data_IF_462320566091
#
_entry.id   IF_462320566091
#
_cell.length_a   1.000
_cell.length_b   1.000
_cell.length_c   1.000
_cell.angle_alpha   90.00
_cell.angle_beta   90.00
_cell.angle_gamma   90.00
#
_symmetry.space_group_name_H-M   'P 1'
#
loop_
_entity.id
_entity.type
_entity.pdbx_description
1 polymer ?
#
# COMPACT_ATOMS: atom_id res chain seq x y z
N UNK A 1 31.44 -34.57 23.25
CA UNK A 1 31.47 -35.78 22.02
C UNK A 1 30.52 -35.24 20.86
N UNK A 2 31.03 -34.93 20.02
CA UNK A 2 30.69 -34.16 18.86
C UNK A 2 29.62 -35.35 18.32
N UNK A 3 28.37 -35.26 17.76
CA UNK A 3 27.28 -36.01 16.62
C UNK A 3 28.16 -35.39 15.71
N UNK A 4 28.98 -36.12 14.53
CA UNK A 4 29.54 -35.78 12.96
C UNK A 4 27.83 -35.26 12.18
N UNK A 5 27.50 -33.78 12.57
CA UNK A 5 27.18 -33.48 11.43
C UNK A 5 27.97 -33.09 10.42
N UNK A 6 28.79 -33.34 9.32
CA UNK A 6 29.06 -32.30 8.29
C UNK A 6 27.75 -31.36 7.66
N UNK A 7 28.37 -30.28 7.45
CA UNK A 7 27.30 -29.33 6.91
C UNK A 7 27.14 -30.33 5.93
N UNK A 8 25.76 -30.42 5.69
CA UNK A 8 24.84 -30.48 4.40
C UNK A 8 24.50 -29.16 3.80
N UNK A 9 25.07 -29.02 2.76
CA UNK A 9 24.68 -27.03 1.99
C UNK A 9 23.53 -27.98 1.36
N UNK A 10 22.94 -27.08 1.94
CA UNK A 10 21.17 -27.14 1.44
C UNK A 10 20.89 -25.72 0.44
N UNK A 11 21.93 -25.25 -0.04
CA UNK A 11 21.97 -24.25 -1.26
C UNK A 11 22.58 -24.48 -2.18
N UNK A 12 22.48 -26.03 -2.60
CA UNK A 12 22.71 -26.48 -4.20
C UNK A 12 21.84 -27.61 -4.92
N UNK A 13 20.88 -27.25 -4.70
CA UNK A 13 19.92 -27.89 -5.93
C UNK A 13 19.08 -27.15 -6.49
N UNK A 14 19.48 -26.98 -8.34
CA UNK A 14 18.75 -26.26 -9.16
C UNK A 14 18.33 -27.26 -10.07
N UNK A 15 17.14 -27.37 -10.91
CA UNK A 15 15.75 -27.83 -10.35
C UNK A 15 15.97 -29.17 -11.56
N UNK A 16 15.42 -30.29 -10.75
CA UNK A 16 14.89 -31.65 -12.09
C UNK A 16 13.71 -31.93 -10.79
N UNK A 17 12.69 -31.98 -11.56
CA UNK A 17 11.56 -32.88 -11.27
C UNK A 17 10.45 -32.03 -10.16
N UNK A 18 9.54 -31.59 -10.56
CA UNK A 18 8.58 -30.82 -9.97
C UNK A 18 7.36 -32.36 -9.08
N UNK A 19 7.92 -33.59 -8.44
CA UNK A 19 6.87 -34.10 -8.24
C UNK A 19 7.57 -35.08 -6.44
N UNK A 20 7.98 -34.15 -6.06
CA UNK A 20 8.34 -34.68 -4.48
C UNK A 20 7.82 -33.43 -3.96
N UNK A 21 6.25 -33.24 -3.45
CA UNK A 21 6.00 -32.59 -2.36
C UNK A 21 5.76 -32.85 -0.98
N UNK A 22 5.44 -32.00 0.14
CA UNK A 22 5.59 -32.13 1.40
C UNK A 22 6.23 -33.40 1.99
N UNK A 23 5.43 -34.22 1.95
CA UNK A 23 6.19 -35.83 2.05
C UNK A 23 7.68 -35.85 2.27
N UNK A 24 7.99 -35.26 1.30
CA UNK A 24 9.32 -36.16 1.30
C UNK A 24 9.90 -35.09 2.27
N UNK A 25 10.12 -33.73 2.44
CA UNK A 25 10.53 -33.18 4.19
C UNK A 25 9.74 -33.80 5.23
N UNK A 26 8.77 -34.07 5.33
CA UNK A 26 8.30 -34.84 6.24
C UNK A 26 9.14 -36.11 6.94
N UNK A 27 9.11 -37.12 5.98
CA UNK A 27 10.14 -38.55 5.72
C UNK A 27 11.45 -38.21 5.87
N UNK A 28 12.25 -37.01 5.52
CA UNK A 28 13.50 -36.95 6.08
C UNK A 28 13.57 -36.54 7.74
N UNK A 29 12.33 -35.66 8.19
CA UNK A 29 12.00 -35.14 9.90
C UNK A 29 12.21 -36.31 10.57
N UNK A 30 11.28 -37.47 9.86
CA UNK A 30 11.31 -38.67 10.67
C UNK A 30 11.95 -40.12 10.62
N UNK A 31 13.09 -39.70 9.69
CA UNK A 31 14.18 -40.31 9.69
C UNK A 31 15.58 -39.88 10.76
N UNK A 32 15.26 -38.69 10.72
CA UNK A 32 16.26 -37.70 11.88
C UNK A 32 15.81 -37.95 13.37
N UNK A 33 14.49 -38.26 13.79
CA UNK A 33 14.12 -38.33 14.77
C UNK A 33 14.37 -39.87 15.42
N UNK A 34 14.13 -40.96 14.67
CA UNK A 34 14.09 -42.43 14.71
C UNK A 34 15.84 -42.55 14.80
N UNK A 35 16.61 -41.79 14.88
CA UNK A 35 18.50 -41.65 15.27
C UNK A 35 18.49 -41.03 16.92
N UNK A 36 17.34 -40.78 17.02
CA UNK A 36 17.80 -39.80 18.78
C UNK A 36 17.37 -40.84 20.04
N UNK A 37 18.30 -40.97 21.06
CA UNK A 37 17.81 -41.43 21.98
C UNK A 37 16.27 -40.62 22.89
N UNK A 38 15.92 -41.39 23.35
CA UNK A 38 14.24 -41.01 24.27
C UNK A 38 14.78 -39.88 24.79
N UNK A 39 16.14 -39.62 25.19
CA UNK A 39 16.86 -38.35 26.49
C UNK A 39 17.16 -37.07 25.97
N UNK A 40 17.43 -37.41 24.14
CA UNK A 40 17.28 -36.22 23.53
C UNK A 40 16.34 -35.45 22.74
N UNK A 41 15.43 -36.18 22.92
CA UNK A 41 13.79 -36.05 22.08
C UNK A 41 12.85 -34.93 23.75
N UNK A 42 13.58 -35.99 24.77
CA UNK A 42 13.32 -34.92 26.13
C UNK A 42 13.66 -33.31 26.22
N UNK A 43 15.16 -33.46 25.75
CA UNK A 43 15.92 -32.00 25.78
C UNK A 43 15.35 -31.07 24.65
N UNK A 44 15.18 -31.78 23.76
CA UNK A 44 14.22 -30.64 22.41
C UNK A 44 13.19 -30.26 22.65
N UNK A 45 11.76 -31.18 23.20
CA UNK A 45 10.73 -30.96 24.02
C UNK A 45 10.80 -29.40 25.02
N UNK A 46 11.74 -30.12 25.81
CA UNK A 46 11.47 -28.83 27.48
C UNK A 46 12.33 -27.44 27.04
N UNK A 47 13.21 -27.53 25.67
CA UNK A 47 14.02 -26.46 24.92
C UNK A 47 13.11 -25.29 23.85
N UNK A 48 11.83 -26.34 23.46
CA UNK A 48 10.73 -25.70 22.52
C UNK A 48 9.99 -24.67 23.17
N UNK A 49 9.33 -25.75 24.73
CA UNK A 49 8.42 -25.00 25.56
C UNK A 49 8.74 -23.72 26.29
N UNK A 50 9.92 -23.84 26.92
CA UNK A 50 10.52 -22.43 27.68
C UNK A 50 11.90 -21.98 27.02
N UNK A 51 11.85 -20.90 26.16
CA UNK A 51 12.44 -20.06 25.53
C UNK A 51 13.03 -19.32 26.84
N UNK A 52 13.54 -19.31 27.39
CA UNK A 52 14.63 -18.14 28.51
C UNK A 52 15.47 -16.97 27.74
N UNK A 53 14.75 -15.86 28.41
CA UNK A 53 15.44 -14.49 27.88
C UNK A 53 17.28 -14.45 27.53
N UNK A 54 17.68 -14.53 26.98
CA UNK A 54 19.02 -14.34 26.59
C UNK A 54 19.58 -13.09 28.03
N UNK A 55 20.10 -13.39 28.93
CA UNK A 55 21.13 -12.27 29.48
C UNK A 55 22.25 -11.38 28.66
N UNK A 56 22.23 -10.60 28.38
CA UNK A 56 23.82 -9.49 27.90
C UNK A 56 24.31 -9.18 29.04
N UNK A 57 25.25 -9.71 29.37
CA UNK A 57 26.31 -8.61 30.14
C UNK A 57 26.80 -7.66 29.12
N UNK A 58 27.12 -6.98 29.76
CA UNK A 58 28.34 -5.50 29.92
C UNK A 58 27.66 -4.27 30.58
N UNK A 59 28.76 -4.19 31.52
CA UNK A 59 28.81 -2.93 31.72
C UNK A 59 30.11 -2.34 31.58
N UNK A 60 30.01 -1.01 31.05
CA UNK A 60 30.92 -0.06 31.27
C UNK A 60 30.46 1.51 30.72
N UNK A 61 30.53 2.39 31.24
CA UNK A 61 29.65 3.64 31.21
C UNK A 61 30.37 4.54 30.31
N UNK A 62 29.61 5.30 29.78
CA UNK A 62 29.89 6.84 29.65
C UNK A 62 28.87 7.49 29.25
N UNK A 63 28.06 8.79 30.10
CA UNK A 63 26.54 8.96 30.03
C UNK A 63 26.68 10.01 28.33
N UNK A 64 25.79 9.76 27.65
CA UNK A 64 25.53 9.57 27.18
C UNK A 64 23.51 10.28 26.90
N UNK A 65 23.15 11.38 26.90
CA UNK A 65 21.91 12.29 27.27
C UNK A 65 21.44 12.06 25.51
N UNK A 66 20.78 10.70 25.41
CA UNK A 66 19.83 10.32 24.34
C UNK A 66 18.61 9.51 24.28
N UNK A 67 17.77 10.33 25.28
CA UNK A 67 16.62 9.65 25.29
C UNK A 67 15.24 10.02 25.12
N UNK A 68 15.48 11.43 24.57
CA UNK A 68 15.07 12.49 23.53
C UNK A 68 14.48 11.73 22.07
N UNK A 69 15.95 11.19 21.76
CA UNK A 69 16.23 10.77 20.38
C UNK A 69 15.15 9.91 19.40
N UNK A 70 15.16 8.65 20.36
CA UNK A 70 14.13 7.31 20.08
C UNK A 70 12.88 7.62 20.31
N UNK A 71 11.88 8.38 21.09
CA UNK A 71 10.76 8.81 21.24
C UNK A 71 10.25 9.15 20.24
N UNK A 72 11.16 10.52 19.68
CA UNK A 72 10.47 10.98 18.49
C UNK A 72 10.78 11.00 17.18
N UNK A 73 11.65 9.68 16.74
CA UNK A 73 11.65 8.95 15.99
C UNK A 73 10.47 8.06 15.58
N UNK A 74 10.05 7.18 17.05
CA UNK A 74 8.63 6.27 16.63
C UNK A 74 7.49 7.18 17.08
N UNK A 75 7.62 8.24 17.85
CA UNK A 75 6.15 9.14 17.57
C UNK A 75 5.84 9.81 16.18
N UNK A 76 7.18 10.08 15.78
CA UNK A 76 6.68 10.26 13.44
C UNK A 76 6.67 9.28 12.90
N UNK A 77 7.26 8.05 12.98
CA UNK A 77 6.82 6.90 12.24
C UNK A 77 5.33 6.62 12.78
N UNK A 78 4.80 6.28 13.81
CA UNK A 78 3.17 6.19 14.16
C UNK A 78 1.96 6.56 13.84
N UNK A 79 2.53 7.80 13.32
CA UNK A 79 1.47 9.03 13.21
C UNK A 79 1.50 9.03 11.76
N UNK A 80 2.57 8.61 10.64
CA UNK A 80 2.91 8.78 9.40
C UNK A 80 2.39 7.20 8.94
N UNK A 81 1.46 6.16 9.53
CA UNK A 81 1.11 5.41 9.58
C UNK A 81 -0.57 5.39 8.87
N UNK A 82 -1.14 5.59 7.93
CA UNK A 82 -2.67 5.99 7.83
C UNK A 82 -3.30 4.20 7.72
N UNK A 83 -4.81 4.94 8.67
CA UNK A 83 -5.34 3.62 8.45
C UNK A 83 -5.98 3.03 7.00
N UNK A 84 -5.89 2.00 6.65
CA UNK A 84 -5.80 1.42 5.06
C UNK A 84 -7.04 -0.05 5.79
N UNK A 85 -6.99 -0.46 6.55
CA UNK A 85 -7.96 -1.59 6.93
C UNK A 85 -7.49 -2.91 5.95
N UNK A 86 -6.48 -3.43 5.57
CA UNK A 86 -5.78 -4.54 5.38
C UNK A 86 -5.21 -4.38 3.60
N UNK A 87 -5.61 -3.21 3.18
CA UNK A 87 -5.80 -2.32 1.63
C UNK A 87 -3.80 -2.52 1.60
N UNK A 88 -3.30 -1.73 2.04
CA UNK A 88 -2.30 -0.94 1.90
C UNK A 88 -1.10 -1.35 3.05
N UNK A 89 -1.95 -1.93 4.50
CA UNK A 89 -1.25 -2.37 6.11
C UNK A 89 -2.85 -2.89 6.75
N UNK A 90 -2.30 -3.16 7.87
CA UNK A 90 -3.25 -4.01 8.71
C UNK A 90 -4.06 -3.16 9.51
N UNK A 91 -3.52 -1.50 9.86
CA UNK A 91 -4.20 -0.86 10.65
C UNK A 91 -5.02 -0.38 10.23
N UNK A 92 -6.40 -0.63 11.12
CA UNK A 92 -7.50 -0.14 11.22
C UNK A 92 -8.54 -1.81 11.20
N UNK A 93 -7.58 -2.45 11.66
CA UNK A 93 -8.08 -3.95 11.33
C UNK A 93 -8.88 -4.74 13.05
N UNK A 94 -8.40 -4.46 14.13
CA UNK A 94 -8.54 -4.97 15.24
C UNK A 94 -8.05 -6.17 15.64
N UNK A 95 -8.48 -7.09 16.25
CA UNK A 95 -7.85 -8.18 16.24
C UNK A 95 -8.13 -9.69 15.47
N UNK A 96 -8.88 -8.92 14.30
CA UNK A 96 -8.55 -9.64 13.12
C UNK A 96 -8.49 -9.62 11.85
N UNK A 97 -7.67 -10.38 10.91
CA UNK A 97 -7.17 -9.59 9.61
C UNK A 97 -7.85 -8.65 8.57
N UNK A 98 -9.26 -8.37 9.28
CA UNK A 98 -9.79 -7.18 8.15
C UNK A 98 -10.57 -7.87 7.24
N UNK A 99 -10.62 -9.18 7.27
CA UNK A 99 -11.60 -10.06 6.57
C UNK A 99 -13.01 -9.94 6.52
N UNK A 100 -13.58 -9.62 5.62
CA UNK A 100 -15.13 -9.74 5.40
C UNK A 100 -15.74 -11.08 4.55
N UNK A 101 -16.21 -11.87 5.47
CA UNK A 101 -16.79 -12.77 5.31
C UNK A 101 -17.75 -12.47 3.79
N UNK A 102 -18.07 -13.39 2.67
CA UNK A 102 -18.84 -12.88 1.82
C UNK A 102 -20.61 -13.83 1.74
N UNK A 103 -21.39 -12.83 1.74
CA UNK A 103 -22.69 -13.35 1.74
C UNK A 103 -22.83 -14.30 0.52
N UNK A 104 -23.95 -14.76 0.67
CA UNK A 104 -23.82 -16.54 -0.32
C UNK A 104 -24.08 -15.87 -1.61
N UNK A 105 -24.24 -14.77 -1.87
CA UNK A 105 -25.25 -14.08 -3.19
C UNK A 105 -24.10 -13.16 -3.51
N UNK A 106 -23.04 -13.14 -2.91
CA UNK A 106 -22.10 -12.31 -3.56
C UNK A 106 -21.12 -12.87 -4.55
N UNK A 107 -20.47 -12.62 -5.29
CA UNK A 107 -19.77 -12.93 -6.43
C UNK A 107 -18.01 -13.59 -5.61
N UNK A 108 -17.89 -14.58 -6.58
CA UNK A 108 -16.02 -14.57 -6.06
C UNK A 108 -14.97 -13.13 -5.88
N UNK A 109 -14.16 -13.30 -5.29
CA UNK A 109 -13.45 -11.48 -5.21
C UNK A 109 -12.45 -11.66 -6.27
N UNK A 110 -12.59 -10.39 -7.44
CA UNK A 110 -11.84 -10.27 -8.69
C UNK A 110 -10.04 -10.27 -7.63
N UNK A 111 -9.25 -10.88 -8.80
CA UNK A 111 -7.95 -10.87 -8.24
C UNK A 111 -7.35 -9.89 -9.37
N UNK A 112 -6.41 -9.08 -8.86
CA UNK A 112 -5.59 -8.11 -9.62
C UNK A 112 -4.66 -9.27 -10.34
N UNK A 113 -4.29 -8.70 -11.91
CA UNK A 113 -3.19 -9.39 -12.49
C UNK A 113 -1.92 -9.04 -12.09
N UNK A 114 -0.84 -9.96 -11.70
CA UNK A 114 0.78 -9.85 -11.49
C UNK A 114 1.00 -8.53 -11.87
N UNK A 115 1.26 -7.91 -12.75
CA UNK A 115 1.73 -6.60 -12.93
C UNK A 115 0.11 -6.18 -14.09
N UNK A 116 0.25 -4.92 -13.80
CA UNK A 116 -0.61 -3.95 -15.15
C UNK A 116 -0.58 -2.27 -14.89
N UNK A 117 -0.50 -1.76 -16.03
CA UNK A 117 -1.10 -0.40 -16.29
C UNK A 117 -2.37 0.18 -16.44
N UNK A 118 -3.04 1.43 -16.02
CA UNK A 118 -4.03 2.06 -16.72
C UNK A 118 -3.96 3.81 -16.41
N UNK A 119 -4.57 4.29 -17.60
CA UNK A 119 -4.24 5.49 -17.32
C UNK A 119 -6.08 5.94 -16.69
N UNK A 120 -6.12 6.71 -16.24
CA UNK A 120 -7.58 7.06 -15.54
C UNK A 120 -8.52 8.42 -15.70
N UNK A 121 -9.63 9.05 -15.23
CA UNK A 121 -10.06 10.46 -15.05
C UNK A 121 -10.25 9.87 -13.64
N UNK A 122 -9.97 11.43 -12.70
CA UNK A 122 -10.27 11.32 -11.56
C UNK A 122 -11.62 12.44 -11.69
N UNK A 123 -12.94 12.28 -11.12
CA UNK A 123 -13.82 12.69 -10.87
C UNK A 123 -13.66 13.59 -9.08
N UNK A 124 -13.68 14.94 -9.11
CA UNK A 124 -13.98 15.67 -7.52
C UNK A 124 -15.46 15.88 -7.77
N UNK A 125 -16.34 15.36 -6.80
CA UNK A 125 -17.68 15.38 -6.68
C UNK A 125 -17.93 16.11 -5.58
N UNK A 126 -18.45 17.75 -5.65
CA UNK A 126 -18.71 18.41 -4.45
C UNK A 126 -20.16 18.81 -4.24
N UNK A 127 -20.92 18.35 -5.52
CA UNK A 127 -22.50 18.61 -5.33
C UNK A 127 -23.44 17.47 -5.28
N UNK A 128 -24.25 17.50 -4.52
CA UNK A 128 -25.35 15.90 -5.05
C UNK A 128 -25.30 15.49 -4.79
N UNK A 129 -23.49 14.87 -4.71
CA UNK A 129 -23.26 13.22 -4.26
C UNK A 129 -23.66 12.45 -3.30
N UNK A 130 -25.03 13.05 -2.27
CA UNK A 130 -25.58 12.69 -1.29
C UNK A 130 -26.83 11.51 -2.43
N UNK A 131 -27.16 12.36 -3.23
CA UNK A 131 -28.54 11.90 -3.53
C UNK A 131 -27.81 10.91 -5.13
N UNK A 132 -26.59 11.11 -5.53
CA UNK A 132 -25.75 10.36 -6.46
C UNK A 132 -24.42 9.88 -5.60
N UNK A 133 -24.53 8.99 -5.28
CA UNK A 133 -23.58 8.44 -4.72
C UNK A 133 -22.68 7.75 -6.03
N UNK A 134 -21.31 7.34 -5.50
CA UNK A 134 -20.21 6.54 -6.33
C UNK A 134 -20.89 5.12 -6.35
N UNK A 135 -20.38 4.15 -7.63
CA UNK A 135 -19.69 4.43 -8.60
C UNK A 135 -20.51 5.38 -9.67
N UNK A 136 -19.48 5.83 -10.53
CA UNK A 136 -19.78 6.95 -11.83
C UNK A 136 -19.68 6.40 -13.29
N UNK A 137 -20.17 6.91 -13.76
CA UNK A 137 -19.81 6.23 -15.38
C UNK A 137 -18.79 7.83 -15.22
N UNK A 138 -17.83 7.07 -16.90
CA UNK A 138 -16.81 8.38 -17.24
C UNK A 138 -17.11 8.64 -18.43
N UNK A 139 -17.78 9.95 -18.59
CA UNK A 139 -18.69 11.14 -17.56
C UNK A 139 -19.54 10.98 -16.61
N UNK A 140 -19.49 10.98 -15.76
CA UNK A 140 -20.89 11.01 -14.17
C UNK A 140 -22.28 11.61 -15.25
N UNK A 141 -22.93 10.49 -15.57
CA UNK A 141 -23.93 10.95 -16.56
C UNK A 141 -25.15 11.15 -15.36
N UNK A 142 -25.35 11.15 -13.95
CA UNK A 142 -26.45 11.37 -12.62
C UNK A 142 -25.87 12.38 -11.80
N UNK A 143 -24.91 13.05 -12.75
CA UNK A 143 -24.35 14.43 -12.18
C UNK A 143 -24.47 15.63 -13.22
N UNK A 144 -24.36 16.88 -12.77
CA UNK A 144 -24.27 18.18 -13.42
C UNK A 144 -22.60 18.27 -13.87
N UNK A 145 -22.07 19.37 -14.76
CA UNK A 145 -20.88 19.09 -15.21
C UNK A 145 -20.39 20.23 -13.83
N UNK A 146 -21.32 20.98 -13.50
CA UNK A 146 -21.12 21.39 -12.21
C UNK A 146 -20.98 21.23 -11.13
N UNK A 147 -21.49 20.00 -10.80
CA UNK A 147 -21.05 19.26 -9.45
C UNK A 147 -20.00 18.53 -9.25
N UNK A 148 -18.86 18.47 -9.96
CA UNK A 148 -17.56 17.57 -10.26
C UNK A 148 -16.42 18.77 -11.01
N UNK A 149 -15.29 18.32 -10.60
CA UNK A 149 -13.67 18.94 -11.07
C UNK A 149 -13.53 17.38 -11.90
N UNK A 150 -13.01 17.14 -13.00
CA UNK A 150 -12.41 16.46 -14.01
C UNK A 150 -10.77 16.53 -14.05
N UNK A 151 -9.74 15.39 -13.64
CA UNK A 151 -8.63 15.77 -13.82
C UNK A 151 -8.23 14.04 -14.30
N UNK A 152 -7.04 13.83 -14.75
CA UNK A 152 -6.05 13.06 -15.32
C UNK A 152 -5.40 12.20 -14.44
N UNK A 153 -5.00 11.17 -15.11
CA UNK A 153 -3.88 10.97 -14.22
C UNK A 153 -3.39 8.76 -14.84
N UNK A 154 -2.17 8.54 -14.05
CA UNK A 154 -1.76 6.93 -14.68
C UNK A 154 -1.39 6.23 -13.21
N UNK A 155 -1.58 4.69 -13.32
CA UNK A 155 -1.22 4.05 -12.24
C UNK A 155 -0.22 2.95 -13.24
N UNK A 156 0.73 2.34 -12.27
CA UNK A 156 1.12 0.86 -12.44
C UNK A 156 1.20 0.23 -11.16
N UNK A 157 1.40 -1.20 -11.71
CA UNK A 157 1.43 -2.28 -10.66
C UNK A 157 2.59 -3.18 -10.81
N UNK A 158 3.24 -3.52 -10.00
CA UNK A 158 4.42 -4.47 -10.14
C UNK A 158 3.77 -5.09 -8.31
N UNK A 159 3.26 -6.72 -8.53
CA UNK A 159 3.32 -7.13 -7.56
C UNK A 159 4.59 -8.25 -7.23
N UNK A 160 5.25 -8.49 -8.26
CA UNK A 160 7.08 -8.67 -8.70
C UNK A 160 7.59 -8.25 -7.82
N UNK A 161 7.82 -7.30 -7.86
CA UNK A 161 9.22 -6.20 -7.34
C UNK A 161 9.69 -6.99 -6.74
N UNK A 162 10.95 -6.78 -6.21
CA UNK A 162 11.32 -6.95 -4.73
C UNK A 162 12.66 -5.83 -4.47
N UNK A 163 12.16 -5.26 -3.45
CA UNK A 163 13.22 -3.99 -3.19
C UNK A 163 14.45 -4.66 -2.75
N UNK A 164 15.54 -3.65 -3.07
CA UNK A 164 16.94 -3.87 -2.61
C UNK A 164 17.53 -4.29 -1.25
N UNK A 165 16.41 -3.83 -0.55
CA UNK A 165 16.73 -3.51 0.89
C UNK A 165 15.53 -4.82 1.47
N UNK A 166 14.94 -5.32 1.44
CA UNK A 166 14.18 -6.75 2.07
C UNK A 166 14.48 -7.48 2.60
N UNK A 167 13.83 -7.84 3.88
CA UNK A 167 14.02 -8.94 4.96
C UNK A 167 13.59 -10.27 3.93
N UNK A 168 12.88 -10.41 3.39
CA UNK A 168 12.51 -11.89 2.31
C UNK A 168 10.95 -11.99 3.19
N UNK A 169 10.38 -10.77 3.52
CA UNK A 169 8.94 -11.00 4.26
C UNK A 169 7.94 -10.49 2.69
N UNK A 170 6.75 -11.50 2.37
CA UNK A 170 5.96 -11.08 1.06
C UNK A 170 5.46 -9.30 1.38
N UNK A 171 5.34 -8.96 2.95
CA UNK A 171 5.26 -7.64 3.18
C UNK A 171 5.96 -6.47 2.77
N UNK A 172 7.07 -6.68 2.42
CA UNK A 172 7.90 -6.26 1.57
C UNK A 172 7.80 -6.08 0.15
N UNK A 173 6.99 -7.01 -0.33
CA UNK A 173 7.28 -6.80 -2.35
C UNK A 173 6.19 -6.20 -2.67
N UNK A 174 6.71 -5.68 -4.32
CA UNK A 174 5.81 -5.25 -4.85
C UNK A 174 6.01 -3.95 -5.15
N UNK A 175 5.53 -2.95 -6.33
CA UNK A 175 5.91 -1.64 -6.14
C UNK A 175 3.80 -1.28 -6.98
N UNK A 176 3.77 -0.29 -6.62
CA UNK A 176 2.42 0.74 -7.38
C UNK A 176 3.36 2.41 -6.89
N UNK A 177 2.67 2.91 -8.53
CA UNK A 177 2.94 4.34 -8.59
C UNK A 177 1.67 5.11 -8.93
N UNK A 178 0.75 5.44 -8.22
CA UNK A 178 0.18 6.46 -8.74
C UNK A 178 0.28 8.09 -9.33
N UNK A 179 0.21 8.46 -10.59
CA UNK A 179 0.89 9.79 -10.96
C UNK A 179 -0.34 10.88 -11.13
N UNK A 180 -0.39 11.50 -10.51
CA UNK A 180 -2.18 12.73 -11.04
C UNK A 180 -1.50 14.04 -11.51
N UNK A 181 -1.82 14.06 -12.52
CA UNK A 181 -1.76 15.49 -13.41
C UNK A 181 -2.43 16.61 -13.31
N UNK A 182 -1.75 17.68 -12.90
CA UNK A 182 -2.04 19.07 -12.14
C UNK A 182 -3.07 19.25 -10.89
N UNK A 183 -3.85 18.26 -10.71
CA UNK A 183 -4.37 17.98 -9.73
C UNK A 183 -4.21 16.53 -8.52
N UNK A 184 -3.28 16.94 -7.90
CA UNK A 184 -2.91 15.44 -6.81
C UNK A 184 -3.96 15.48 -5.69
N UNK A 185 -4.02 14.57 -5.19
CA UNK A 185 -4.61 13.29 -4.39
C UNK A 185 -5.50 14.53 -3.42
N UNK A 186 -6.80 14.83 -3.89
CA UNK A 186 -7.13 15.48 -2.75
C UNK A 186 -7.81 14.66 -1.20
N UNK A 187 -6.95 14.20 -0.45
CA UNK A 187 -6.96 13.49 0.62
C UNK A 187 -6.68 14.69 1.63
N UNK A 188 -5.73 15.69 1.68
CA UNK A 188 -4.90 16.17 2.90
C UNK A 188 -5.45 17.85 2.71
N UNK A 189 -5.29 18.53 3.62
CA UNK A 189 -5.47 19.88 4.01
C UNK A 189 -4.81 20.83 3.03
N UNK A 190 -5.48 21.58 2.45
CA UNK A 190 -4.70 22.93 1.39
C UNK A 190 -4.22 22.33 0.25
N UNK A 191 -4.12 23.58 -0.63
CA UNK A 191 -4.23 23.24 -2.12
C UNK A 191 -3.77 22.06 -2.73
N UNK A 192 -4.88 21.18 -3.40
CA UNK A 192 -3.96 20.06 -4.42
C UNK A 192 -3.93 20.05 -6.15
N UNK A 193 -3.70 21.46 -6.02
CA UNK A 193 -3.72 22.64 -7.22
C UNK A 193 -1.89 21.91 -8.18
N UNK A 194 -1.67 20.39 -8.08
CA UNK A 194 -0.40 20.76 -8.85
C UNK A 194 -0.01 19.00 -8.91
N UNK A 195 1.22 18.63 -9.63
CA UNK A 195 1.53 17.25 -9.87
C UNK A 195 1.76 16.38 -8.92
N UNK A 196 1.60 15.45 -8.89
CA UNK A 196 2.05 14.26 -7.73
C UNK A 196 2.40 13.42 -7.90
N UNK A 197 3.06 12.16 -7.49
CA UNK A 197 3.11 10.76 -7.41
C UNK A 197 3.22 9.73 -6.20
N UNK A 198 2.17 9.12 -5.66
CA UNK A 198 2.34 8.41 -4.59
C UNK A 198 3.01 7.39 -4.97
N UNK A 199 4.37 7.11 -4.67
CA UNK A 199 5.22 5.76 -4.78
C UNK A 199 5.29 4.64 -4.03
N UNK A 200 4.99 3.72 -4.16
CA UNK A 200 4.95 2.61 -3.12
C UNK A 200 5.90 1.23 -3.49
N UNK A 201 6.92 1.01 -2.62
CA UNK A 201 8.17 0.32 -3.19
C UNK A 201 8.39 -0.47 -1.74
N UNK A 202 7.87 -2.29 -1.82
CA UNK A 202 7.79 -2.74 -0.31
C UNK A 202 6.47 -2.23 0.56
N UNK A 203 6.83 -1.76 1.78
CA UNK A 203 6.28 -1.42 2.60
C UNK A 203 6.48 0.04 2.67
N UNK A 204 7.53 0.40 2.28
CA UNK A 204 7.46 2.14 2.12
C UNK A 204 6.74 2.69 0.90
N UNK A 205 5.59 4.00 1.39
CA UNK A 205 5.09 4.82 0.32
C UNK A 205 6.12 6.42 0.23
N UNK A 206 6.29 7.10 -1.04
CA UNK A 206 7.27 8.31 -1.21
C UNK A 206 6.30 8.78 -1.51
N UNK A 207 5.92 10.46 -1.22
CA UNK A 207 5.09 10.99 -2.14
C UNK A 207 6.04 12.15 -2.79
N UNK A 208 6.10 12.48 -4.39
CA UNK A 208 6.89 13.30 -5.32
C UNK A 208 5.90 14.20 -5.86
N UNK A 209 6.69 15.22 -5.34
CA UNK A 209 6.08 16.96 -6.08
C UNK A 209 6.47 16.90 -7.28
N UNK A 210 6.14 17.65 -8.20
CA UNK A 210 6.50 17.91 -9.23
C UNK A 210 7.16 19.34 -9.45
N UNK A 211 7.28 20.36 -10.24
CA UNK A 211 7.85 21.74 -10.30
C UNK A 211 6.38 23.07 -9.85
N UNK A 212 5.45 22.22 -10.38
CA UNK A 212 4.17 22.86 -10.03
C UNK A 212 3.69 22.60 -8.70
N UNK A 213 4.47 22.49 -7.92
CA UNK A 213 4.09 21.65 -6.21
C UNK A 213 4.12 23.51 -5.66
N UNK A 214 3.05 23.41 -4.56
CA UNK A 214 3.44 24.82 -3.44
C UNK A 214 4.66 25.08 -3.26
N UNK A 215 4.86 26.29 -3.25
CA UNK A 215 6.62 26.75 -2.37
C UNK A 215 6.35 26.32 -0.85
N UNK A 216 8.06 26.13 -0.55
CA UNK A 216 8.48 25.77 0.77
C UNK A 216 8.28 24.20 0.45
N UNK A 217 6.89 23.35 -0.30
CA UNK A 217 7.06 21.87 0.03
C UNK A 217 8.14 20.90 -0.63
N UNK A 218 8.71 19.96 -0.22
CA UNK A 218 9.73 19.46 -0.54
C UNK A 218 9.25 18.40 -2.10
N UNK A 219 10.16 17.94 -2.59
CA UNK A 219 10.15 17.54 -3.89
C UNK A 219 9.88 15.92 -3.66
N UNK A 220 10.65 15.80 -2.87
CA UNK A 220 10.41 13.94 -2.25
C UNK A 220 10.19 13.91 -0.53
N UNK A 221 8.74 13.32 -0.30
CA UNK A 221 9.21 13.17 1.24
C UNK A 221 8.49 11.85 1.28
N UNK A 222 8.84 11.00 2.78
CA UNK A 222 8.18 9.60 3.07
C UNK A 222 6.86 10.19 3.73
N UNK A 223 5.76 9.44 3.00
CA UNK A 223 4.44 9.41 2.95
C UNK A 223 4.36 8.32 4.63
N UNK A 224 4.72 7.29 4.26
CA UNK A 224 3.97 6.26 5.32
C UNK A 224 5.39 5.35 5.27
N UNK A 225 5.99 5.04 6.03
CA UNK A 225 6.68 3.96 6.31
C UNK A 225 6.00 2.30 6.62
N UNK A 226 5.16 2.89 6.13
CA UNK A 226 4.07 1.05 6.47
C UNK A 226 2.54 1.35 5.34
N UNK A 227 2.92 1.27 4.01
CA UNK A 227 2.26 1.33 2.97
C UNK A 227 2.50 0.81 1.70
N UNK A 228 1.89 -0.62 1.78
CA UNK A 228 2.70 -1.70 1.01
C UNK A 228 1.12 -1.25 -0.39
N UNK A 229 2.07 -1.55 -2.18
CA UNK A 229 0.95 -1.81 -2.72
C UNK A 229 -0.24 -3.02 -2.45
N UNK A 230 -1.52 -2.18 -2.88
CA UNK A 230 -2.29 -3.33 -2.42
C UNK A 230 -2.05 -4.74 -3.09
N UNK A 231 -2.56 -6.00 -2.22
CA UNK A 231 -2.10 -7.28 -2.78
C UNK A 231 -2.89 -7.81 -3.65
N UNK A 232 -2.98 -8.65 -4.80
CA UNK A 232 -3.80 -9.22 -5.54
C UNK A 232 -5.09 -9.39 -5.01
N UNK A 233 -5.16 -10.20 -4.08
CA UNK A 233 -6.65 -10.24 -3.31
C UNK A 233 -7.26 -9.31 -2.61
N UNK A 234 -6.88 -8.33 -2.38
CA UNK A 234 -7.14 -7.26 -1.50
C UNK A 234 -8.56 -6.95 -1.25
N UNK A 235 -9.16 -7.44 -2.45
CA UNK A 235 -10.60 -6.69 -2.46
C UNK A 235 -11.22 -7.80 -0.80
N UNK A 236 -10.73 -8.95 -0.44
CA UNK A 236 -11.08 -9.56 0.82
C UNK A 236 -11.18 -8.97 2.09
N UNK A 237 -10.49 -7.61 1.65
CA UNK A 237 -10.95 -6.62 2.81
C UNK A 237 -11.50 -5.75 2.28
N UNK A 238 -12.58 -5.99 1.35
CA UNK A 238 -13.58 -5.07 1.39
C UNK A 238 -15.07 -5.41 1.50
N UNK A 239 -16.31 -5.05 1.99
CA UNK A 239 -17.44 -5.89 2.05
C UNK A 239 -18.11 -5.73 0.92
N UNK A 240 -19.11 -6.58 0.25
CA UNK A 240 -19.50 -6.60 -1.18
C UNK A 240 -20.92 -5.59 -1.35
N UNK A 241 -21.36 -4.50 -1.55
CA UNK A 241 -22.31 -3.74 -1.29
C UNK A 241 -23.17 -4.12 -2.83
N UNK A 242 -24.19 -4.60 -2.48
CA UNK A 242 -25.17 -5.32 -3.01
C UNK A 242 -26.24 -4.31 -4.07
N UNK A 243 -26.88 -2.76 -3.32
CA UNK A 243 -26.95 -2.11 -3.48
C UNK A 243 -26.03 -1.04 -4.45
N UNK A 244 -24.99 -0.59 -4.13
CA UNK A 244 -24.23 -0.42 -4.97
C UNK A 244 -23.77 -1.07 -6.61
N UNK A 245 -23.90 -2.29 -6.54
CA UNK A 245 -23.87 -3.22 -7.16
C UNK A 245 -24.81 -3.41 -8.47
N UNK A 246 -26.08 -2.44 -8.31
CA UNK A 246 -27.15 -2.40 -9.24
C UNK A 246 -27.31 -1.13 -9.93
N UNK A 247 -26.00 -0.06 -9.48
CA UNK A 247 -26.20 1.22 -10.17
C UNK A 247 -25.20 0.87 -11.04
N UNK A 248 -25.19 1.64 -12.48
CA UNK A 248 -24.64 1.49 -13.67
C UNK A 248 -25.42 0.45 -14.29
N UNK A 249 -26.39 0.15 -14.33
CA UNK A 249 -27.48 -0.93 -14.80
C UNK A 249 -27.31 -2.55 -14.26
N UNK A 250 -26.16 -2.90 -13.45
CA UNK A 250 -26.16 -3.69 -13.02
C UNK A 250 -24.75 -3.96 -13.51
N UNK A 251 -23.76 -3.70 -14.20
CA UNK A 251 -23.11 -4.22 -14.77
C UNK A 251 -21.91 -3.87 -14.06
N UNK A 252 -21.71 -3.87 -12.85
CA UNK A 252 -20.13 -3.88 -11.70
C UNK A 252 -20.78 -4.57 -10.55
N UNK A 253 -19.90 -5.11 -10.71
CA UNK A 253 -19.85 -5.51 -8.70
C UNK A 253 -18.98 -4.57 -7.76
N UNK A 254 -19.85 -4.15 -6.70
CA UNK A 254 -18.70 -3.24 -5.80
C UNK A 254 -18.91 -3.55 -4.60
N UNK A 255 -17.47 -3.33 -4.37
CA UNK A 255 -16.93 -3.64 -2.68
C UNK A 255 -16.57 -2.00 -2.12
N UNK A 256 -17.03 -1.94 -0.82
CA UNK A 256 -16.67 -0.58 -0.03
C UNK A 256 -16.33 -0.95 1.51
N UNK A 257 -15.61 -0.24 1.73
CA UNK A 257 -15.38 -0.02 3.49
C UNK A 257 -15.60 1.12 4.10
N UNK A 258 -16.33 1.79 4.59
CA UNK A 258 -16.83 2.66 5.85
C UNK A 258 -15.80 2.50 7.01
N UNK A 259 -15.31 3.24 7.38
CA UNK A 259 -14.19 4.42 8.47
C UNK A 259 -14.52 5.30 9.19
N UNK A 260 -14.38 5.03 10.90
CA UNK A 260 -14.29 6.03 11.73
C UNK A 260 -15.73 5.77 12.53
N UNK A 261 -15.66 6.62 13.48
CA UNK A 261 -17.10 5.94 14.34
C UNK A 261 -18.39 6.28 14.10
N UNK A 262 -18.27 6.86 13.14
CA UNK A 262 -19.85 6.87 12.15
C UNK A 262 -19.68 6.70 10.90
N UNK A 263 -18.89 5.60 10.16
CA UNK A 263 -19.29 5.44 9.01
C UNK A 263 -19.10 7.10 7.83
N UNK A 264 -18.22 7.79 8.65
CA UNK A 264 -17.77 8.79 7.80
C UNK A 264 -17.21 8.79 6.42
N UNK A 265 -16.08 8.40 6.46
CA UNK A 265 -15.26 7.88 5.60
C UNK A 265 -15.61 6.88 4.60
N UNK A 266 -15.74 6.99 3.45
CA UNK A 266 -15.96 5.34 2.37
C UNK A 266 -14.63 5.33 1.61
N UNK A 267 -14.51 3.91 1.47
CA UNK A 267 -13.65 3.56 -0.03
C UNK A 267 -13.93 2.16 -0.59
N UNK A 268 -14.29 2.55 -1.81
CA UNK A 268 -14.82 1.04 -2.36
C UNK A 268 -13.80 1.05 -3.82
N UNK A 269 -14.11 0.15 -5.07
CA UNK A 269 -13.75 -0.60 -5.98
C UNK A 269 -14.86 -0.98 -6.32
N UNK A 270 -14.99 -0.74 -7.88
CA UNK A 270 -15.82 -1.34 -8.58
C UNK A 270 -15.48 -2.01 -10.09
N UNK A 271 -16.03 -3.32 -10.01
CA UNK A 271 -14.96 -3.85 -10.80
C UNK A 271 -16.24 -4.90 -12.35
N UNK A 272 -16.12 -4.33 -13.83
CA UNK A 272 -16.78 -5.03 -14.60
C UNK A 272 -17.40 -6.41 -14.05
N UNK A 273 -18.88 -6.99 -13.84
CA UNK A 273 -19.11 -8.29 -13.77
C UNK A 273 -18.90 -9.36 -14.89
N UNK A 274 -18.30 -9.20 -15.80
CA UNK A 274 -18.45 -9.52 -16.94
C UNK A 274 -16.87 -10.01 -17.23
N UNK A 275 -16.22 -11.18 -16.80
CA UNK A 275 -14.82 -11.61 -17.53
C UNK A 275 -14.32 -11.27 -18.93
N UNK A 276 -13.37 -10.58 -18.96
CA UNK A 276 -13.16 -10.31 -20.88
C UNK A 276 -11.77 -10.07 -21.00
N UNK A 277 -10.72 -10.75 -21.92
CA UNK A 277 -9.59 -11.02 -22.50
C UNK A 277 -8.93 -9.36 -21.92
N UNK A 278 -7.80 -9.71 -21.80
CA UNK A 278 -6.78 -8.07 -21.32
C UNK A 278 -6.70 -7.35 -22.85
N UNK A 279 -6.62 -6.31 -23.12
CA UNK A 279 -5.84 -5.89 -24.30
C UNK A 279 -4.34 -5.97 -24.63
N UNK A 280 -3.49 -6.43 -23.65
CA UNK A 280 -2.29 -6.43 -24.16
C UNK A 280 -1.87 -7.69 -24.08
N UNK A 281 -2.43 -8.30 -23.26
CA UNK A 281 -1.76 -9.80 -22.93
C UNK A 281 -3.32 -10.64 -23.46
N UNK A 282 -3.55 -11.08 -24.94
CA UNK A 282 -4.11 -11.28 -25.30
C UNK A 282 -4.54 -13.13 -25.13
N UNK A 283 -3.38 -13.75 -24.33
CA UNK A 283 -2.61 -14.88 -23.75
C UNK A 283 -3.36 -15.55 -22.69
N UNK A 284 -3.63 -14.39 -21.43
CA UNK A 284 -3.76 -14.22 -20.54
C UNK A 284 -5.64 -15.06 -20.56
N UNK A 285 -5.86 -15.52 -19.21
CA UNK A 285 -7.31 -15.73 -18.75
C UNK A 285 -7.71 -14.69 -18.37
N UNK A 286 -9.35 -14.79 -19.17
CA UNK A 286 -10.36 -13.53 -19.17
C UNK A 286 -10.35 -13.19 -18.01
N UNK A 287 -10.03 -11.68 -17.32
CA UNK A 287 -10.68 -11.60 -15.84
C UNK A 287 -11.69 -10.51 -15.55
N UNK A 288 -11.84 -10.04 -14.63
CA UNK A 288 -12.70 -8.94 -14.30
C UNK A 288 -11.43 -7.94 -14.20
N UNK A 289 -12.18 -6.73 -14.46
CA UNK A 289 -11.47 -5.73 -15.21
C UNK A 289 -11.82 -4.45 -13.80
N UNK A 290 -11.01 -3.82 -13.45
CA UNK A 290 -11.48 -2.72 -12.13
C UNK A 290 -12.36 -1.38 -13.56
N UNK A 291 -13.58 -1.05 -12.94
CA UNK A 291 -14.03 0.04 -13.32
C UNK A 291 -13.89 1.55 -12.95
N UNK A 292 -13.68 1.18 -11.16
CA UNK A 292 -13.42 2.30 -10.45
C UNK A 292 -12.55 2.56 -9.07
N UNK A 293 -11.81 3.16 -8.40
CA UNK A 293 -11.96 3.23 -7.20
C UNK A 293 -12.33 4.43 -6.94
N UNK A 294 -13.50 4.41 -5.90
CA UNK A 294 -13.49 6.16 -5.04
C UNK A 294 -13.89 5.67 -3.40
N UNK A 295 -13.51 7.45 -2.67
CA UNK A 295 -13.53 7.62 -1.77
C UNK A 295 -13.96 9.20 -1.56
N UNK A 296 -13.69 9.15 0.61
CA UNK A 296 -14.12 9.95 0.52
C UNK A 296 -12.59 11.23 0.89
N UNK A 297 -13.06 12.17 0.07
CA UNK A 297 -11.95 13.33 0.34
C UNK A 297 -11.90 14.07 1.60
N UNK A 298 -11.23 15.11 1.27
CA UNK A 298 -11.23 16.35 2.17
C UNK A 298 -12.49 17.51 1.74
N UNK A 299 -12.72 18.03 2.78
CA UNK A 299 -13.86 18.79 2.69
C UNK A 299 -13.35 20.54 3.19
N UNK A 300 -12.17 20.65 3.15
CA UNK A 300 -11.79 21.98 3.91
C UNK A 300 -12.02 22.72 2.23
N UNK A 301 -12.14 23.71 2.57
CA UNK A 301 -12.35 25.14 1.72
C UNK A 301 -11.26 26.01 2.18
N UNK A 302 -10.79 26.96 1.33
CA UNK A 302 -11.63 26.98 -0.50
C UNK A 302 -10.71 25.28 -0.97
N UNK A 303 -9.68 25.21 -0.72
CA UNK A 303 -9.55 23.67 -1.33
C UNK A 303 -8.73 22.96 -0.62
N UNK A 304 -9.04 21.60 -0.58
CA UNK A 304 -9.59 20.69 -1.33
C UNK A 304 -11.30 20.73 -0.74
N UNK A 305 -12.24 21.18 -1.96
CA UNK A 305 -13.98 20.46 -1.25
C UNK A 305 -13.99 19.43 -2.53
N UNK A 306 -13.60 18.35 -1.88
CA UNK A 306 -13.67 16.64 -2.69
C UNK A 306 -14.59 16.08 -1.64
N UNK A 307 -15.56 16.21 -1.04
CA UNK A 307 -16.20 14.85 -0.49
C UNK A 307 -16.42 13.77 -0.65
N UNK A 308 -16.50 13.47 -2.22
CA UNK A 308 -16.02 12.50 -2.61
C UNK A 308 -15.13 12.38 -3.77
N UNK A 309 -14.36 11.56 -3.89
CA UNK A 309 -13.34 11.56 -5.22
C UNK A 309 -13.50 9.59 -5.80
N UNK A 310 -13.77 9.92 -7.45
CA UNK A 310 -13.99 8.83 -8.26
C UNK A 310 -12.91 8.61 -9.02
N UNK A 311 -11.71 7.49 -8.97
CA UNK A 311 -10.94 7.58 -10.18
C UNK A 311 -11.49 6.22 -11.15
N UNK A 312 -11.78 6.93 -11.78
CA UNK A 312 -12.39 5.85 -13.38
C UNK A 312 -11.49 5.52 -14.27
N UNK A 313 -11.15 4.45 -14.38
CA UNK A 313 -10.02 3.74 -15.28
C UNK A 313 -10.35 3.11 -16.43
N UNK A 314 -9.46 3.95 -17.71
CA UNK A 314 -9.46 3.68 -18.46
C UNK A 314 -8.01 2.98 -19.23
N UNK A 315 -8.16 2.04 -20.29
CA UNK A 315 -7.25 0.67 -20.71
C UNK A 315 -6.27 0.45 -20.22
N UNK A 316 -7.30 -0.36 -18.86
CA UNK A 316 -6.73 -1.12 -18.25
C UNK A 316 -5.99 -2.08 -18.65
N UNK A 317 -4.82 -2.41 -18.80
CA UNK A 317 -4.24 -3.77 -19.04
C UNK A 317 -2.78 -4.32 -18.33
N UNK A 318 -2.36 -5.55 -18.60
CA UNK A 318 -1.53 -6.21 -18.30
C UNK A 318 -0.27 -5.85 -18.87
N UNK A 319 0.16 -4.32 -19.13
CA UNK A 319 1.44 -4.56 -19.53
C UNK A 319 2.31 -4.00 -18.02
N UNK A 320 3.25 -4.42 -18.46
CA UNK A 320 4.47 -5.24 -17.22
C UNK A 320 5.09 -3.25 -17.20
N UNK A 321 5.03 -2.78 -16.21
CA UNK A 321 5.72 -1.57 -15.98
C UNK A 321 6.90 -1.71 -16.34
N UNK A 322 7.75 -0.82 -16.98
CA UNK A 322 8.96 -0.24 -17.01
C UNK A 322 10.16 0.76 -15.97
N UNK A 323 10.42 0.01 -15.02
CA UNK A 323 11.26 0.78 -13.62
C UNK A 323 11.47 1.88 -13.67
N UNK A 324 12.01 2.43 -14.85
CA UNK A 324 13.17 3.60 -15.29
C UNK A 324 12.00 4.86 -15.93
N UNK A 325 10.49 4.44 -16.32
CA UNK A 325 9.51 5.12 -16.22
C UNK A 325 8.68 5.52 -15.06
N UNK A 326 8.67 4.42 -14.03
CA UNK A 326 8.01 4.49 -12.95
C UNK A 326 8.64 5.26 -11.35
N UNK A 327 8.89 3.86 -10.60
CA UNK A 327 9.28 4.03 -9.31
C UNK A 327 10.59 4.43 -9.33
N UNK A 328 11.78 4.34 -9.95
CA UNK A 328 13.43 4.73 -10.31
C UNK A 328 12.99 6.32 -9.79
N UNK A 329 12.28 6.77 -10.43
CA UNK A 329 12.21 7.84 -9.96
C UNK A 329 12.18 8.41 -8.27
N UNK A 330 12.00 7.80 -7.47
CA UNK A 330 12.27 7.63 -5.85
C UNK A 330 13.80 8.06 -5.82
N UNK A 331 14.75 6.84 -6.62
CA UNK A 331 16.25 7.26 -6.16
C UNK A 331 17.04 8.45 -6.84
N UNK A 332 16.05 8.81 -8.20
CA UNK A 332 16.63 10.00 -8.59
C UNK A 332 16.13 11.68 -7.78
N UNK A 333 15.32 11.57 -6.97
CA UNK A 333 14.38 12.55 -6.69
C UNK A 333 14.58 12.85 -5.31
N UNK A 334 14.53 11.73 -3.94
CA UNK A 334 14.59 11.72 -3.45
C UNK A 334 15.76 11.29 -2.42
N UNK A 335 16.25 12.63 -1.26
CA UNK A 335 17.49 12.94 -0.72
C UNK A 335 17.73 11.31 -0.11
N UNK A 336 18.60 10.54 0.41
CA UNK A 336 19.13 8.89 0.99
C UNK A 336 17.82 9.30 2.60
N UNK A 337 17.70 10.17 2.90
CA UNK A 337 17.02 10.05 4.18
C UNK A 337 15.80 11.41 3.92
N UNK A 338 14.46 11.26 3.51
CA UNK A 338 13.36 11.85 2.95
C UNK A 338 13.13 12.34 4.39
N UNK A 339 12.74 13.60 4.26
CA UNK A 339 11.87 14.12 5.78
C UNK A 339 10.45 13.52 5.41
N UNK A 340 9.94 13.47 6.37
CA UNK A 340 7.94 13.37 6.62
C UNK A 340 7.04 14.26 6.02
N UNK A 341 5.91 13.59 5.14
CA UNK A 341 5.20 14.28 4.32
C UNK A 341 4.41 14.83 5.47
N UNK A 342 4.38 16.12 5.67
CA UNK A 342 3.67 17.04 6.64
C UNK A 342 2.05 17.21 6.12
N UNK A 343 0.99 15.63 5.79
CA UNK A 343 -0.08 16.50 4.95
C UNK A 343 -1.35 16.86 5.63
N UNK A 344 -1.39 16.51 6.90
CA UNK A 344 -2.00 16.49 8.25
C UNK A 344 -1.49 17.48 9.45
N UNK A 345 -2.62 18.44 9.90
CA UNK A 345 -1.80 19.41 10.87
C UNK A 345 -1.67 18.45 12.16
N UNK A 346 -1.42 17.11 12.24
CA UNK A 346 -0.89 16.42 13.30
C UNK A 346 0.53 15.47 12.73
N UNK A 347 0.85 15.46 11.28
CA UNK A 347 1.75 15.12 11.01
C UNK A 347 3.27 15.51 11.35
N UNK A 348 3.28 16.91 11.23
CA UNK A 348 4.51 17.29 11.69
C UNK A 348 4.07 18.82 13.13
N UNK A 349 4.64 18.56 13.82
CA UNK A 349 4.61 19.37 14.87
C UNK A 349 5.36 20.54 14.31
N UNK A 350 5.07 21.97 14.26
CA UNK A 350 5.42 23.22 14.18
C UNK A 350 6.83 23.03 14.38
N UNK A 351 8.09 22.68 13.63
CA UNK A 351 9.52 23.11 14.07
C UNK A 351 9.52 24.24 14.47
N UNK A 352 9.64 25.14 15.46
CA UNK A 352 10.10 26.24 16.21
C UNK A 352 10.79 27.21 15.00
N UNK A 353 10.46 28.01 14.40
CA UNK A 353 11.27 29.26 13.59
C UNK A 353 12.45 29.00 14.02
N UNK A 354 13.59 28.95 15.38
CA UNK A 354 14.51 29.21 15.33
C UNK A 354 15.42 27.80 15.28
N UNK A 355 14.84 26.72 14.12
CA UNK A 355 15.89 25.63 14.19
C UNK A 355 15.76 25.97 12.61
N UNK A 356 15.06 26.61 11.66
CA UNK A 356 15.24 26.81 10.32
C UNK A 356 16.65 27.26 10.07
N UNK A 357 17.38 26.00 9.65
CA UNK A 357 19.30 26.40 8.76
C UNK A 357 19.04 27.52 8.54
N UNK A 358 19.93 28.18 9.68
CA UNK A 358 20.63 29.27 8.85
C UNK A 358 21.34 29.26 7.35
N UNK A 359 20.37 29.16 6.76
CA UNK A 359 21.04 29.05 5.04
C UNK A 359 22.36 30.57 4.81
N UNK A 360 23.51 30.46 4.96
CA UNK A 360 24.14 31.25 4.68
C UNK A 360 24.59 32.04 3.34
N UNK A 361 24.67 33.56 3.82
CA UNK A 361 23.95 34.51 3.57
C UNK A 361 25.04 34.02 2.23
N UNK A 362 24.09 34.29 0.67
CA UNK A 362 24.87 34.53 -0.01
C UNK A 362 26.10 35.69 -0.16
N UNK A 363 27.10 34.99 -0.62
CA UNK A 363 28.29 36.17 -0.28
C UNK A 363 27.80 37.11 -1.57
N UNK A 364 27.73 38.42 -1.32
CA UNK A 364 27.66 39.27 -2.51
C UNK A 364 29.12 39.45 -3.38
N UNK A 365 29.32 39.54 -4.96
CA UNK A 365 30.07 40.02 -5.40
C UNK A 365 29.68 39.29 -6.94
#
# INVERSE_FOLDING_TARGET
MQCGLRQFDLWRLSPVSSKLGILGVVLCAVFALSACTEKEKEALEEALLNPSPGKSSDKNGEGFSGIESLETEDANFNRHIYPTGGIHNDKGCGESPCLFLRPAQAPEDPIFPDWWTTEWTMYRVHSNYQNNPPPYTSPPERLKSDDFESSTGKSWYDSTYVPRHHDGTRSNFGAFMQHFEKKCLPLFKGSNDYSCSFVSLGNKTYLIRYDDRPDETPKCCLFSPMNHPPRLDFVKHLEYDIRRSQMLGGTVDVYTRLFGKKAESLLGYAFEKESRPDSFDERAEPYRHPHSMFFTGSTAKPAPDAPIVSINYNNFRMEKPAPSETWDIVGKTCPKKPEWCCLYGSDCNKIPASRRSSRPAKAAE
#
